data_IF_101911015665
#
_entry.id   IF_101911015665
#
_cell.length_a   1.000
_cell.length_b   1.000
_cell.length_c   1.000
_cell.angle_alpha   90.00
_cell.angle_beta   90.00
_cell.angle_gamma   90.00
#
_symmetry.space_group_name_H-M   'P 1'
#
loop_
_entity.id
_entity.type
_entity.pdbx_description
1 polymer ?
#
# COMPACT_ATOMS: atom_id res chain seq x y z
N UNK A 1 -12.31 -8.33 7.03
CA UNK A 1 -10.91 -7.46 6.43
C UNK A 1 -10.15 -6.99 7.01
N UNK A 2 -8.69 -6.89 7.08
CA UNK A 2 -7.80 -6.85 8.38
C UNK A 2 -7.04 -5.25 7.69
N UNK A 3 -7.28 -4.95 7.06
CA UNK A 3 -6.74 -3.47 6.07
C UNK A 3 -7.92 -3.11 5.01
N UNK A 4 -8.80 -1.84 6.31
CA UNK A 4 -9.20 -0.90 5.60
C UNK A 4 -8.50 -0.08 4.73
N UNK A 5 -8.93 0.19 3.45
CA UNK A 5 -8.69 0.78 2.24
C UNK A 5 -8.25 2.25 2.50
N UNK A 6 -9.01 3.07 3.34
CA UNK A 6 -8.68 4.27 3.49
C UNK A 6 -7.79 4.84 4.32
N UNK A 7 -7.51 3.56 5.70
CA UNK A 7 -6.27 4.13 6.28
C UNK A 7 -4.28 4.52 4.91
N UNK A 8 -4.29 2.98 4.07
CA UNK A 8 -3.95 2.93 3.24
C UNK A 8 -3.81 4.33 2.28
N UNK A 9 -4.75 4.63 2.31
CA UNK A 9 -4.76 5.87 0.51
C UNK A 9 -4.58 6.95 2.04
N UNK A 10 -4.88 7.02 3.09
CA UNK A 10 -4.32 8.22 3.89
C UNK A 10 -2.86 8.23 4.09
N UNK A 11 -2.32 6.97 4.25
CA UNK A 11 -0.56 6.96 4.51
C UNK A 11 0.20 7.62 3.09
N UNK A 12 -0.68 6.69 2.12
CA UNK A 12 0.26 7.23 0.77
C UNK A 12 -0.04 8.48 0.42
N UNK A 13 -0.93 9.36 0.47
CA UNK A 13 -1.27 10.74 0.29
C UNK A 13 -0.35 11.83 1.00
N UNK A 14 -0.06 11.23 1.94
CA UNK A 14 0.63 12.04 3.50
C UNK A 14 2.48 12.17 3.21
N UNK A 15 2.63 10.91 2.82
CA UNK A 15 4.30 10.08 3.19
C UNK A 15 4.33 10.02 1.64
N UNK A 16 3.72 9.42 0.56
CA UNK A 16 4.28 9.60 -0.81
C UNK A 16 4.52 11.04 -1.66
N UNK A 17 6.32 11.07 -1.97
CA UNK A 17 6.92 12.29 -2.24
C UNK A 17 7.69 13.28 -0.80
N UNK A 18 7.26 12.75 0.27
CA UNK A 18 7.92 13.99 1.23
C UNK A 18 8.70 13.63 1.54
N UNK A 19 9.72 14.99 1.87
CA UNK A 19 11.12 15.05 2.06
C UNK A 19 11.37 14.62 3.30
N UNK A 20 10.65 13.63 4.20
CA UNK A 20 11.49 12.76 4.83
C UNK A 20 12.10 11.32 4.72
N UNK A 21 12.79 10.98 5.45
CA UNK A 21 13.23 9.51 5.47
C UNK A 21 12.25 8.55 5.02
N UNK A 22 11.28 8.47 5.92
CA UNK A 22 10.22 7.85 6.03
C UNK A 22 9.26 7.89 4.97
N UNK A 23 8.96 9.11 4.48
CA UNK A 23 8.28 9.41 2.76
C UNK A 23 9.19 8.60 1.79
N UNK A 24 10.50 9.11 1.79
CA UNK A 24 11.34 8.37 0.86
C UNK A 24 11.35 6.86 0.06
N UNK A 25 11.38 6.59 1.37
CA UNK A 25 11.46 4.70 2.02
C UNK A 25 9.63 4.18 1.02
N UNK A 26 9.21 5.20 1.84
CA UNK A 26 7.49 4.32 1.16
C UNK A 26 6.88 4.71 -0.56
N UNK A 27 7.55 5.72 -0.66
CA UNK A 27 7.45 6.33 -2.29
C UNK A 27 8.61 5.13 -3.08
N UNK A 28 9.52 4.75 -2.84
CA UNK A 28 10.13 3.71 -3.19
C UNK A 28 9.29 2.45 -3.39
N UNK A 29 8.64 1.86 -2.28
CA UNK A 29 8.24 0.98 -2.27
C UNK A 29 6.90 0.89 -3.18
N UNK A 30 5.59 1.87 -3.33
CA UNK A 30 4.96 2.50 -4.05
C UNK A 30 5.00 2.33 -5.23
N UNK A 31 6.53 2.91 -5.76
CA UNK A 31 6.48 3.14 -7.22
C UNK A 31 7.26 2.03 -8.28
N UNK A 32 7.68 0.74 -6.70
CA UNK A 32 8.01 -0.67 -7.56
C UNK A 32 6.63 -0.84 -7.13
N UNK A 33 5.66 -0.87 -6.34
CA UNK A 33 4.53 -1.69 -6.58
C UNK A 33 3.57 -1.22 -7.50
N UNK A 34 3.93 -0.17 -8.12
CA UNK A 34 2.75 0.53 -9.24
C UNK A 34 3.47 -0.12 -10.71
N UNK A 35 4.98 -0.02 -10.42
CA UNK A 35 5.62 -1.01 -12.17
C UNK A 35 5.08 -2.13 -12.05
N UNK A 36 5.51 -2.94 -11.13
CA UNK A 36 5.19 -4.27 -10.83
C UNK A 36 3.78 -5.25 -10.90
N UNK A 37 2.61 -4.00 -10.71
CA UNK A 37 1.53 -4.78 -10.47
C UNK A 37 0.65 -4.16 -12.09
N UNK A 38 1.02 -3.14 -12.52
CA UNK A 38 0.54 -2.13 -13.61
C UNK A 38 -0.72 -1.86 -12.85
N UNK A 39 -0.41 -0.58 -11.59
CA UNK A 39 -1.64 -0.46 -10.89
C UNK A 39 -1.22 1.08 -10.36
N UNK A 40 -2.26 1.86 -10.72
CA UNK A 40 -2.24 3.56 -9.55
C UNK A 40 -3.24 3.59 -8.41
N UNK A 41 -2.29 4.07 -7.69
CA UNK A 41 -3.30 4.57 -6.57
C UNK A 41 -3.67 3.03 -5.71
N UNK A 42 -4.47 3.75 -4.58
CA UNK A 42 -4.90 2.56 -4.04
C UNK A 42 -6.37 2.08 -4.55
N UNK A 43 -7.33 2.96 -5.05
CA UNK A 43 -8.73 2.48 -5.73
C UNK A 43 -8.47 3.05 -6.93
N UNK A 44 -7.90 3.85 -7.68
CA UNK A 44 -7.32 3.78 -8.48
C UNK A 44 -6.60 5.59 -8.95
N UNK A 45 -6.56 6.19 -9.86
CA UNK A 45 -5.65 7.18 -10.64
C UNK A 45 -6.01 8.51 -9.40
N UNK A 46 -7.67 8.50 -9.33
CA UNK A 46 -8.41 9.67 -9.10
C UNK A 46 -7.93 9.76 -7.27
N UNK A 47 -7.30 8.82 -6.77
CA UNK A 47 -6.90 9.47 -5.22
C UNK A 47 -6.19 10.35 -5.22
N UNK A 48 -5.32 10.54 -6.24
CA UNK A 48 -4.27 11.90 -6.37
C UNK A 48 -4.82 13.26 -6.20
N UNK A 49 -6.05 12.99 -7.52
CA UNK A 49 -6.47 14.17 -7.70
C UNK A 49 -7.54 14.74 -6.80
N UNK A 50 -8.59 13.57 -5.88
CA UNK A 50 -9.52 14.21 -4.96
C UNK A 50 -9.07 14.65 -3.72
N UNK A 51 -7.96 14.18 -3.11
CA UNK A 51 -7.19 14.59 -1.94
C UNK A 51 -6.77 15.14 -2.28
N UNK A 52 -5.71 16.04 -0.52
CA UNK A 52 -4.68 16.48 -0.95
C UNK A 52 -3.65 15.74 -0.32
N UNK A 53 -2.38 15.92 -1.32
CA UNK A 53 -1.44 14.67 -1.21
C UNK A 53 -0.12 15.92 -0.82
N UNK A 54 1.31 15.02 -0.45
CA UNK A 54 1.97 15.48 0.27
C UNK A 54 2.79 15.88 -1.94
N UNK A 55 2.66 15.24 -2.31
CA UNK A 55 2.69 14.76 -4.29
C UNK A 55 2.12 16.41 -4.49
N UNK A 56 0.81 16.70 -4.48
CA UNK A 56 0.56 18.05 -4.66
C UNK A 56 0.72 18.74 -4.36
N UNK A 57 1.90 19.05 -3.14
CA UNK A 57 2.22 20.19 -2.34
C UNK A 57 3.95 20.42 -2.94
N UNK A 58 4.33 19.31 -3.34
CA UNK A 58 5.95 19.61 -4.15
C UNK A 58 5.53 19.63 -5.37
N UNK A 59 4.29 18.99 -6.42
CA UNK A 59 4.13 19.27 -8.22
C UNK A 59 3.03 19.66 -8.35
N UNK A 60 3.13 21.08 -9.26
CA UNK A 60 1.57 21.89 -9.32
C UNK A 60 0.69 21.10 -10.52
N UNK A 61 -0.76 21.12 -10.72
CA UNK A 61 -1.59 20.32 -11.18
C UNK A 61 -0.94 20.79 -12.98
N UNK A 62 -0.46 21.00 -13.02
CA UNK A 62 -0.82 22.13 -14.65
C UNK A 62 0.73 21.12 -15.17
N UNK A 63 1.65 20.41 -14.25
CA UNK A 63 2.87 19.55 -14.65
C UNK A 63 2.06 17.77 -14.79
N UNK A 64 1.37 17.50 -13.96
CA UNK A 64 0.86 16.27 -13.95
C UNK A 64 -0.45 15.70 -12.74
N UNK A 65 -1.03 15.17 -13.14
CA UNK A 65 -2.16 15.15 -11.73
C UNK A 65 -1.73 14.18 -10.96
N UNK A 66 -1.09 13.02 -11.40
CA UNK A 66 -0.99 11.34 -10.62
C UNK A 66 0.55 11.56 -10.84
N UNK A 67 1.41 10.61 -10.14
CA UNK A 67 2.74 10.05 -10.37
C UNK A 67 2.64 9.74 -11.92
N UNK A 68 3.85 9.93 -12.93
CA UNK A 68 4.10 9.32 -14.19
C UNK A 68 4.83 8.09 -14.00
N UNK A 69 4.75 7.34 -13.08
CA UNK A 69 4.98 5.87 -12.78
C UNK A 69 3.52 5.25 -13.03
N UNK A 70 1.87 5.54 -12.70
CA UNK A 70 0.93 5.59 -13.24
C UNK A 70 0.87 5.17 -15.02
N UNK A 71 1.29 6.17 -15.49
CA UNK A 71 1.13 5.75 -17.17
C UNK A 71 1.60 4.70 -17.68
N UNK A 72 1.06 3.75 -17.99
CA UNK A 72 1.27 2.49 -19.02
C UNK A 72 2.58 2.54 -20.03
N UNK A 73 3.33 2.01 -19.69
CA UNK A 73 4.79 1.87 -20.24
C UNK A 73 5.08 0.89 -21.78
N UNK A 74 5.77 0.32 -21.95
CA UNK A 74 6.37 -0.68 -23.20
C UNK A 74 7.08 -1.07 -21.88
N UNK A 75 7.49 -2.76 -22.76
CA UNK A 75 8.18 -3.69 -22.55
C UNK A 75 9.71 -2.92 -22.48
N UNK A 76 9.91 -1.96 -23.33
CA UNK A 76 11.42 -0.89 -23.06
C UNK A 76 11.43 0.11 -21.88
N UNK A 77 10.30 0.14 -20.95
CA UNK A 77 10.23 1.22 -19.78
C UNK A 77 9.53 2.74 -20.44
N UNK A 78 9.45 2.79 -21.76
CA UNK A 78 9.39 3.68 -22.15
C UNK A 78 7.65 4.10 -22.08
N UNK A 79 6.91 5.29 -21.71
CA UNK A 79 5.86 5.65 -21.89
C UNK A 79 5.34 5.46 -23.42
N UNK A 80 3.97 5.31 -23.60
CA UNK A 80 3.47 5.20 -24.56
C UNK A 80 2.96 6.62 -25.22
N UNK A 81 2.18 7.06 -24.33
CA UNK A 81 2.37 8.20 -25.04
C UNK A 81 1.98 9.67 -23.57
N UNK A 82 2.60 10.19 -23.26
CA UNK A 82 2.58 10.65 -22.33
C UNK A 82 1.74 12.51 -22.29
N UNK A 83 1.43 12.44 -23.29
CA UNK A 83 0.26 13.27 -23.58
C UNK A 83 -0.93 12.98 -23.00
N UNK A 84 -1.31 11.66 -23.66
CA UNK A 84 -2.66 10.46 -23.24
C UNK A 84 -2.91 10.32 -21.92
N UNK A 85 -1.44 10.04 -21.30
CA UNK A 85 -1.64 9.52 -19.78
C UNK A 85 -2.30 11.01 -18.94
N UNK A 86 -1.22 12.26 -19.21
CA UNK A 86 -2.03 13.52 -19.01
C UNK A 86 -3.22 13.89 -18.90
N UNK A 87 -3.65 13.53 -19.74
CA UNK A 87 -5.09 13.47 -20.47
C UNK A 87 -6.41 12.70 -19.06
N UNK A 88 -5.52 11.23 -18.80
CA UNK A 88 -6.34 10.60 -18.17
C UNK A 88 -7.13 9.39 -19.32
N UNK A 89 -6.08 9.38 -20.77
CA UNK A 89 -7.00 8.34 -21.19
C UNK A 89 -7.10 7.01 -21.03
N UNK A 90 -8.05 5.96 -21.12
CA UNK A 90 -7.76 4.73 -20.56
C UNK A 90 -6.75 3.75 -20.81
N UNK A 91 -6.51 3.88 -22.19
CA UNK A 91 -5.48 3.17 -22.77
C UNK A 91 -4.30 3.48 -22.47
N UNK A 92 -3.78 4.83 -21.42
CA UNK A 92 -2.39 5.07 -21.63
C UNK A 92 -2.39 5.51 -20.14
N UNK A 93 -2.80 5.05 -19.47
CA UNK A 93 -3.23 4.68 -17.86
C UNK A 93 -3.77 3.76 -17.15
N UNK A 94 -3.39 3.61 -15.98
CA UNK A 94 -3.44 2.45 -15.56
C UNK A 94 -4.51 2.51 -14.38
N UNK A 95 -5.33 2.49 -14.84
CA UNK A 95 -7.26 2.51 -13.75
C UNK A 95 -7.65 1.25 -12.69
N UNK A 96 -6.50 0.81 -12.74
CA UNK A 96 -6.89 -0.50 -11.63
C UNK A 96 -6.18 0.01 -10.60
N UNK A 97 -6.65 0.00 -9.16
CA UNK A 97 -6.09 0.39 -7.82
C UNK A 97 -5.50 -0.72 -7.55
N UNK A 98 -4.15 -0.60 -6.62
CA UNK A 98 -3.00 -1.17 -6.17
C UNK A 98 -3.98 -2.15 -4.88
N UNK A 99 -5.48 -1.28 -4.23
CA UNK A 99 -4.98 -1.82 -3.02
C UNK A 99 -5.97 -3.64 -3.21
N UNK A 100 -6.33 -3.77 -4.18
CA UNK A 100 -7.03 -5.04 -4.56
C UNK A 100 -5.55 -6.31 -4.16
N UNK A 101 -4.24 -5.93 -4.50
CA UNK A 101 -3.57 -7.15 -4.88
C UNK A 101 -2.83 -6.76 -3.40
N UNK A 102 -2.70 -5.74 -2.45
CA UNK A 102 -2.06 -5.49 -1.51
C UNK A 102 -2.88 -5.94 -0.47
N UNK A 103 -4.49 -5.35 -0.41
CA UNK A 103 -5.37 -6.19 0.42
C UNK A 103 -5.18 -7.96 0.37
N UNK A 104 -5.13 -8.69 -0.41
CA UNK A 104 -5.29 -9.78 -0.63
C UNK A 104 -3.81 -10.23 -0.27
N UNK A 105 -2.89 -9.50 -0.28
CA UNK A 105 -1.71 -10.28 0.09
C UNK A 105 -1.64 -10.35 2.10
N UNK A 106 -1.80 -8.86 2.56
CA UNK A 106 -1.94 -8.59 3.73
C UNK A 106 -2.70 -9.89 4.44
N UNK A 107 -4.10 -9.88 3.84
CA UNK A 107 -4.96 -10.88 4.59
C UNK A 107 -4.50 -12.10 4.63
N UNK A 108 -3.47 -13.04 3.72
CA UNK A 108 -3.32 -14.11 3.85
C UNK A 108 -2.15 -14.02 4.94
N UNK A 109 -1.31 -12.93 5.12
CA UNK A 109 -0.05 -12.90 6.33
C UNK A 109 -0.77 -12.97 7.27
N UNK A 110 -1.93 -11.97 7.41
CA UNK A 110 -2.34 -11.66 8.70
C UNK A 110 -3.23 -12.89 9.40
N UNK A 111 -3.65 -13.88 8.84
CA UNK A 111 -3.96 -15.19 9.18
C UNK A 111 -3.10 -15.89 9.61
N UNK A 112 -2.15 -15.85 9.13
CA UNK A 112 -0.71 -16.66 9.42
C UNK A 112 -0.51 -16.50 11.30
N UNK A 113 -0.23 -15.05 10.86
CA UNK A 113 0.24 -14.15 12.28
C UNK A 113 -0.21 -14.41 13.29
N UNK A 114 -1.67 -14.33 12.70
CA UNK A 114 -2.95 -15.13 14.43
C UNK A 114 -2.93 -16.13 14.36
N UNK A 115 -2.87 -17.41 13.77
CA UNK A 115 -2.63 -18.35 13.81
C UNK A 115 -1.31 -19.09 14.93
N UNK A 116 -0.28 -18.40 14.66
CA UNK A 116 0.88 -18.80 15.29
C UNK A 116 0.61 -18.32 16.63
N UNK A 117 0.42 -16.82 16.98
CA UNK A 117 0.12 -16.24 18.15
C UNK A 117 -1.30 -17.07 18.67
N UNK A 118 -1.75 -17.79 18.36
CA UNK A 118 -3.00 -19.06 18.98
C UNK A 118 -2.36 -20.05 19.62
N UNK A 119 -1.34 -20.40 18.97
CA UNK A 119 -0.57 -21.82 19.32
C UNK A 119 0.29 -21.65 20.05
N UNK A 120 0.84 -20.56 20.23
CA UNK A 120 1.45 -20.35 21.68
C UNK A 120 0.71 -19.77 22.68
N UNK A 121 -0.18 -19.12 22.18
CA UNK A 121 -1.25 -18.49 23.58
C UNK A 121 -1.76 -20.60 23.88
N UNK A 122 -2.09 -20.96 23.27
CA UNK A 122 -2.44 -22.38 24.03
C UNK A 122 -2.02 -23.07 24.72
N UNK A 123 -0.49 -23.25 24.22
CA UNK A 123 0.75 -24.06 25.05
C UNK A 123 0.87 -23.53 26.63
N UNK A 124 1.12 -21.65 26.55
CA UNK A 124 1.95 -21.24 27.18
C UNK A 124 0.87 -21.01 28.75
N UNK A 125 -0.72 -20.62 27.86
CA UNK A 125 -1.68 -20.83 29.31
C UNK A 125 -2.05 -22.43 30.32
N UNK A 126 -1.92 -23.59 29.44
CA UNK A 126 -1.57 -24.73 30.95
C UNK A 126 -0.32 -24.77 31.45
N UNK A 127 0.58 -24.05 30.69
CA UNK A 127 2.18 -24.28 31.39
C UNK A 127 2.01 -23.38 32.76
N UNK A 128 1.80 -21.99 32.56
CA UNK A 128 1.06 -20.95 33.21
C UNK A 128 -0.03 -21.82 34.65
N UNK A 129 -0.70 -22.15 34.10
CA UNK A 129 -2.09 -22.93 35.53
C UNK A 129 -1.20 -24.17 35.73
N UNK A 130 -0.49 -25.04 35.28
CA UNK A 130 0.00 -25.84 36.29
C UNK A 130 0.74 -25.70 37.10
N UNK A 131 1.89 -24.63 36.54
CA UNK A 131 2.89 -23.86 37.49
C UNK A 131 2.18 -23.13 38.93
N UNK A 132 1.18 -22.39 38.75
CA UNK A 132 0.65 -21.85 39.35
C UNK A 132 -0.53 -23.05 40.74
N UNK A 133 -0.81 -23.81 39.70
CA UNK A 133 -1.25 -24.66 41.04
C UNK A 133 -0.01 -25.81 41.92
N UNK A 134 1.15 -25.89 40.66
CA UNK A 134 2.00 -26.49 41.87
C UNK A 134 2.87 -25.46 43.15
N UNK A 135 2.57 -24.15 42.67
CA UNK A 135 3.13 -23.28 43.85
C UNK A 135 1.83 -23.12 44.48
N UNK A 136 0.71 -23.15 44.62
CA UNK A 136 -0.46 -23.03 45.75
C UNK A 136 -0.46 -23.95 46.52
N UNK A 137 -0.04 -25.29 46.19
CA UNK A 137 0.34 -26.74 46.90
C UNK A 137 1.09 -26.58 47.20
N UNK A 138 2.25 -26.38 47.69
CA UNK A 138 3.66 -26.25 47.99
C UNK A 138 3.42 -25.60 49.51
#
# INVERSE_FOLDING_TARGET
MVSNPSLITKQMLTFYSADTDQGRELTRLWDRIMMEQECCGTSGPMDWVNFTSAFRAATPEVVFPWPPLCCRRTGNFIPLNEEGCRLGHVDYLFTKGCFEHIGHAIDSYTWGISWFGFAILMWTLPVMLIAMYFYTTL
#
